data_IF_944714487556
#
_entry.id   IF_944714487556
#
_cell.length_a   1.000
_cell.length_b   1.000
_cell.length_c   1.000
_cell.angle_alpha   90.00
_cell.angle_beta   90.00
_cell.angle_gamma   90.00
#
_symmetry.space_group_name_H-M   'P 1'
#
loop_
_entity.id
_entity.type
_entity.pdbx_description
1 polymer ?
#
# COMPACT_ATOMS: atom_id res chain seq x y z
N UNK A 1 -79.75 -4.10 -25.62
CA UNK A 1 -78.48 -4.30 -26.36
C UNK A 1 -77.34 -3.44 -26.42
N UNK A 2 -78.01 -2.10 -26.06
CA UNK A 2 -76.75 -0.91 -25.83
C UNK A 2 -76.01 -0.63 -24.73
N UNK A 3 -76.60 -1.50 -23.67
CA UNK A 3 -75.71 -1.21 -22.24
C UNK A 3 -74.26 -2.25 -22.31
N UNK A 4 -74.48 -3.59 -22.68
CA UNK A 4 -72.86 -4.66 -22.72
C UNK A 4 -72.10 -4.02 -23.74
N UNK A 5 -72.35 -3.30 -24.47
CA UNK A 5 -71.62 -2.75 -25.72
C UNK A 5 -70.59 -1.62 -24.72
N UNK A 6 -71.37 -0.92 -24.22
CA UNK A 6 -70.75 0.45 -23.24
C UNK A 6 -69.79 0.21 -22.04
N UNK A 7 -70.15 -0.96 -21.57
CA UNK A 7 -69.17 -1.74 -20.33
C UNK A 7 -67.81 -2.20 -21.02
N UNK A 8 -68.22 -3.21 -22.29
CA UNK A 8 -66.88 -3.85 -23.06
C UNK A 8 -65.88 -2.48 -23.20
N UNK A 9 -66.26 -1.54 -24.04
CA UNK A 9 -65.46 -0.32 -23.98
C UNK A 9 -64.87 0.45 -22.86
N UNK A 10 -65.79 0.49 -22.07
CA UNK A 10 -65.07 1.15 -20.83
C UNK A 10 -63.63 -0.25 -19.78
N UNK A 11 -64.01 -1.22 -20.15
CA UNK A 11 -63.27 -2.01 -19.53
C UNK A 11 -62.24 -2.02 -20.69
N UNK A 12 -62.03 -2.28 -21.73
CA UNK A 12 -60.83 -2.07 -22.80
C UNK A 12 -60.07 -0.60 -22.55
N UNK A 13 -60.71 0.39 -22.54
CA UNK A 13 -59.86 1.77 -21.93
C UNK A 13 -59.58 1.79 -21.04
N UNK A 14 -59.89 1.00 -19.96
CA UNK A 14 -59.46 1.32 -18.23
C UNK A 14 -58.21 0.55 -18.55
N UNK A 15 -58.44 -1.00 -19.40
CA UNK A 15 -56.74 -1.52 -19.46
C UNK A 15 -56.12 -1.14 -20.15
N UNK A 16 -56.11 -0.21 -21.28
CA UNK A 16 -55.23 0.38 -22.13
C UNK A 16 -54.57 1.69 -21.37
N UNK A 17 -55.32 2.32 -20.28
CA UNK A 17 -54.65 2.98 -19.37
C UNK A 17 -53.71 2.64 -18.66
N UNK A 18 -54.10 1.42 -17.67
CA UNK A 18 -53.37 0.90 -17.08
C UNK A 18 -52.16 0.37 -17.55
N UNK A 19 -52.34 -0.63 -18.94
CA UNK A 19 -51.10 -0.52 -19.71
C UNK A 19 -50.39 0.69 -20.21
N UNK A 20 -50.80 1.38 -20.74
CA UNK A 20 -49.67 3.00 -20.75
C UNK A 20 -49.10 3.31 -19.33
N UNK A 21 -50.07 3.66 -18.36
CA UNK A 21 -49.23 3.59 -16.82
C UNK A 21 -48.33 2.76 -16.74
N UNK A 22 -48.16 1.77 -16.79
CA UNK A 22 -47.43 0.69 -16.29
C UNK A 22 -46.03 0.60 -16.94
N UNK A 23 -46.55 0.93 -18.85
CA UNK A 23 -45.47 0.88 -19.79
C UNK A 23 -44.24 2.21 -19.08
N UNK A 24 -45.40 3.53 -18.96
CA UNK A 24 -44.51 4.70 -19.00
C UNK A 24 -43.79 4.67 -17.26
N UNK A 25 -44.45 3.87 -16.29
CA UNK A 25 -43.53 3.73 -14.85
C UNK A 25 -42.28 2.97 -15.48
N UNK A 26 -42.54 1.72 -16.08
CA UNK A 26 -41.32 0.96 -16.66
C UNK A 26 -40.01 1.71 -16.93
N UNK A 27 -40.60 2.33 -17.70
CA UNK A 27 -39.40 3.39 -19.29
C UNK A 27 -38.75 4.55 -17.70
N UNK A 28 -39.46 5.03 -17.02
CA UNK A 28 -38.98 6.06 -16.80
C UNK A 28 -38.02 5.07 -15.09
N UNK A 29 -38.29 3.87 -14.70
CA UNK A 29 -37.60 2.96 -14.07
C UNK A 29 -36.24 2.35 -14.28
N UNK A 30 -36.63 2.01 -15.35
CA UNK A 30 -35.12 1.86 -16.69
C UNK A 30 -34.57 3.01 -16.84
N UNK A 31 -34.83 4.16 -16.61
CA UNK A 31 -34.30 5.04 -17.33
C UNK A 31 -33.26 5.57 -16.52
N UNK A 32 -33.68 5.39 -15.11
CA UNK A 32 -33.43 5.70 -13.52
C UNK A 32 -32.08 4.58 -13.00
N UNK A 33 -32.31 3.25 -13.80
CA UNK A 33 -31.64 2.31 -13.64
C UNK A 33 -30.30 2.65 -14.24
N UNK A 34 -30.35 2.77 -15.40
CA UNK A 34 -29.47 2.85 -16.79
C UNK A 34 -28.84 4.39 -16.12
N UNK A 35 -29.16 5.18 -15.50
CA UNK A 35 -28.14 6.50 -15.05
C UNK A 35 -27.18 6.34 -13.91
N UNK A 36 -27.45 5.22 -13.00
CA UNK A 36 -26.86 4.54 -11.64
C UNK A 36 -25.96 3.66 -11.59
N UNK A 37 -26.19 3.03 -12.51
CA UNK A 37 -25.48 1.67 -13.70
C UNK A 37 -23.88 2.95 -13.91
N UNK A 38 -24.47 3.93 -14.92
CA UNK A 38 -23.67 4.08 -15.63
C UNK A 38 -22.37 5.15 -14.85
N UNK A 39 -22.87 5.61 -13.73
CA UNK A 39 -22.18 5.99 -12.37
C UNK A 39 -21.83 5.38 -12.25
N UNK A 40 -22.02 4.09 -11.41
CA UNK A 40 -21.19 3.21 -11.18
C UNK A 40 -20.07 2.77 -11.70
N UNK A 41 -20.17 2.43 -13.28
CA UNK A 41 -19.46 2.15 -14.32
C UNK A 41 -18.92 2.96 -14.22
N UNK A 42 -18.63 4.36 -14.69
CA UNK A 42 -17.36 5.80 -14.58
C UNK A 42 -16.52 5.62 -13.31
N UNK A 43 -17.22 5.26 -12.12
CA UNK A 43 -16.32 5.09 -10.71
C UNK A 43 -15.51 3.96 -10.56
N UNK A 44 -15.90 2.79 -11.47
CA UNK A 44 -14.93 1.77 -11.70
C UNK A 44 -13.72 1.85 -12.34
N UNK A 45 -14.13 2.39 -13.88
CA UNK A 45 -13.16 2.87 -14.83
C UNK A 45 -12.38 3.73 -14.05
N UNK A 46 -12.76 4.76 -13.65
CA UNK A 46 -11.76 5.60 -12.86
C UNK A 46 -10.93 5.22 -12.03
N UNK A 47 -11.27 4.37 -11.05
CA UNK A 47 -10.58 3.65 -10.19
C UNK A 47 -9.27 2.84 -10.60
N UNK A 48 -10.33 1.25 -11.89
CA UNK A 48 -9.21 1.09 -12.81
C UNK A 48 -8.00 1.90 -13.72
N UNK A 49 -8.77 3.02 -13.36
CA UNK A 49 -7.44 3.64 -14.72
C UNK A 49 -6.42 4.32 -13.80
N UNK A 50 -7.08 4.99 -12.42
CA UNK A 50 -5.95 5.74 -11.29
C UNK A 50 -5.14 4.24 -10.42
N UNK A 51 -5.61 3.37 -10.84
CA UNK A 51 -4.63 2.10 -10.63
C UNK A 51 -3.56 1.76 -11.17
N UNK A 52 -4.05 1.79 -12.58
CA UNK A 52 -3.13 1.73 -13.57
C UNK A 52 -1.43 2.79 -13.72
N UNK A 53 -2.09 3.94 -13.56
CA UNK A 53 -1.24 4.91 -13.57
C UNK A 53 -0.24 5.02 -12.16
N UNK A 54 -0.47 4.49 -11.56
CA UNK A 54 -0.03 4.32 -9.82
C UNK A 54 0.79 3.67 -9.98
N UNK A 55 0.57 2.08 -10.82
CA UNK A 55 1.36 1.40 -10.86
C UNK A 55 2.55 1.47 -11.90
N UNK A 56 2.44 2.01 -13.15
CA UNK A 56 3.35 2.47 -14.08
C UNK A 56 4.26 3.81 -13.26
N UNK A 57 3.99 4.45 -12.59
CA UNK A 57 4.54 5.58 -11.80
C UNK A 57 5.51 4.51 -10.90
N UNK A 58 5.05 3.96 -10.11
CA UNK A 58 5.56 2.58 -9.15
C UNK A 58 7.01 1.95 -10.21
N UNK A 59 6.10 1.47 -11.44
CA UNK A 59 7.73 0.90 -12.22
C UNK A 59 8.43 1.64 -12.83
N UNK A 60 8.14 2.69 -12.99
CA UNK A 60 8.99 4.24 -13.36
C UNK A 60 9.99 4.23 -12.50
N UNK A 61 9.76 4.70 -11.15
CA UNK A 61 10.71 4.56 -10.28
C UNK A 61 11.38 3.73 -9.23
N UNK A 62 11.11 2.39 -9.94
CA UNK A 62 11.59 1.78 -8.79
C UNK A 62 12.85 1.14 -9.62
N UNK A 63 13.58 0.43 -9.21
CA UNK A 63 15.39 0.36 -9.64
C UNK A 63 15.61 -1.15 -9.72
N UNK A 64 16.07 -1.94 -11.00
CA UNK A 64 16.89 -2.95 -10.56
C UNK A 64 18.40 -3.37 -10.16
N UNK A 65 18.35 -4.18 -9.09
CA UNK A 65 19.70 -4.33 -8.10
C UNK A 65 19.70 -3.47 -6.97
N UNK A 66 21.24 -2.75 -7.28
CA UNK A 66 21.23 -2.12 -5.84
C UNK A 66 20.77 -0.44 -6.08
N UNK A 67 20.38 0.44 -5.16
CA UNK A 67 20.44 1.51 -5.68
C UNK A 67 21.03 2.40 -4.17
N UNK A 68 22.23 3.58 -3.78
CA UNK A 68 22.00 4.30 -2.72
C UNK A 68 21.42 5.24 -2.68
N UNK A 69 21.34 4.84 -1.18
CA UNK A 69 20.75 6.05 -0.49
C UNK A 69 21.39 6.55 0.72
N UNK A 70 21.18 7.95 0.85
CA UNK A 70 22.06 8.49 2.03
C UNK A 70 21.29 8.43 3.42
N UNK A 71 21.52 7.93 4.86
CA UNK A 71 21.13 8.55 5.89
C UNK A 71 21.04 9.69 6.41
N UNK A 72 19.55 10.66 5.86
CA UNK A 72 19.25 11.81 6.44
C UNK A 72 19.17 12.46 8.17
N UNK A 73 18.41 11.19 8.63
CA UNK A 73 18.70 11.17 9.66
C UNK A 73 18.49 10.23 11.07
N UNK A 74 19.11 9.99 12.28
CA UNK A 74 19.19 9.02 12.86
C UNK A 74 17.74 9.13 14.19
N UNK A 75 16.96 8.71 14.64
CA UNK A 75 16.02 8.78 15.96
C UNK A 75 16.51 7.59 17.15
N UNK A 76 16.67 7.78 17.88
CA UNK A 76 16.34 6.95 19.50
C UNK A 76 15.40 6.32 19.61
N UNK A 77 14.94 5.29 19.63
CA UNK A 77 13.21 5.23 19.73
C UNK A 77 13.12 4.49 21.06
N UNK A 78 14.31 3.35 21.17
CA UNK A 78 14.24 3.12 22.86
C UNK A 78 16.12 2.66 22.66
N UNK A 79 16.53 2.48 24.02
CA UNK A 79 18.07 1.75 24.62
C UNK A 79 18.48 0.68 23.78
N UNK A 80 17.90 -0.19 22.72
CA UNK A 80 18.03 -0.64 21.80
C UNK A 80 17.70 -0.80 20.35
N UNK A 81 17.17 0.14 20.26
CA UNK A 81 16.14 0.82 18.81
C UNK A 81 16.38 2.08 18.22
N UNK A 82 16.72 1.57 17.51
CA UNK A 82 16.97 3.04 16.24
C UNK A 82 16.55 3.18 15.23
N UNK A 83 16.08 4.40 14.97
CA UNK A 83 15.20 4.50 13.34
C UNK A 83 16.44 5.46 12.58
N UNK A 84 16.04 4.84 11.71
CA UNK A 84 17.07 5.60 10.35
C UNK A 84 16.05 6.30 8.98
N UNK A 85 16.69 7.15 8.64
CA UNK A 85 15.77 7.79 7.69
C UNK A 85 16.59 7.90 6.64
N UNK A 86 16.40 7.32 5.35
CA UNK A 86 17.01 6.88 3.72
C UNK A 86 16.02 7.73 2.48
N UNK A 87 17.19 8.64 2.51
CA UNK A 87 16.71 9.55 1.07
C UNK A 87 17.95 9.19 -0.18
N UNK A 88 17.20 8.82 -1.62
CA UNK A 88 18.09 8.66 -2.12
C UNK A 88 19.25 9.45 -2.46
N UNK A 89 20.59 8.96 -2.85
CA UNK A 89 21.52 9.44 -2.69
C UNK A 89 21.76 10.62 -3.86
N UNK A 90 21.16 9.76 -5.08
CA UNK A 90 20.77 10.30 -6.45
C UNK A 90 20.32 11.44 -6.61
N UNK A 91 19.34 11.70 -5.71
CA UNK A 91 18.38 13.03 -5.44
C UNK A 91 17.01 12.63 -6.36
N UNK A 92 17.21 11.68 -7.30
CA UNK A 92 15.88 11.22 -8.28
C UNK A 92 14.57 10.39 -7.10
N UNK A 93 13.60 10.54 -7.56
CA UNK A 93 12.67 10.28 -7.27
C UNK A 93 12.60 8.59 -6.76
N UNK A 94 11.60 7.71 -5.70
CA UNK A 94 11.69 6.88 -5.48
C UNK A 94 10.09 6.34 -5.47
N UNK A 95 9.73 4.98 -5.15
CA UNK A 95 9.01 4.21 -5.30
C UNK A 95 7.99 4.43 -4.24
N UNK A 96 6.78 4.50 -4.06
CA UNK A 96 5.98 4.68 -2.63
C UNK A 96 6.19 3.02 -2.43
N UNK A 97 5.85 2.48 -1.39
CA UNK A 97 5.96 0.92 -0.81
C UNK A 97 4.38 1.16 -0.26
N UNK A 98 3.98 -0.71 0.09
CA UNK A 98 2.97 -0.79 0.40
C UNK A 98 2.98 -1.46 2.06
N UNK A 99 2.17 -0.70 3.00
CA UNK A 99 2.40 -1.52 4.60
C UNK A 99 2.73 -2.90 4.59
N UNK A 100 3.97 -3.25 5.29
CA UNK A 100 4.50 -4.67 5.18
C UNK A 100 5.46 -4.88 4.58
N UNK A 101 5.62 -4.33 3.69
CA UNK A 101 7.13 -4.42 2.86
C UNK A 101 8.18 -4.61 3.13
N UNK A 102 9.38 -5.03 2.82
CA UNK A 102 11.03 -4.55 3.29
C UNK A 102 12.04 -3.70 2.15
N UNK A 103 12.79 -3.19 3.34
CA UNK A 103 13.85 -3.09 1.85
C UNK A 103 15.14 -3.89 2.63
N UNK A 104 15.50 -4.57 1.20
CA UNK A 104 16.71 -5.14 1.22
C UNK A 104 18.02 -4.32 1.29
N UNK A 105 19.29 -4.86 2.72
CA UNK A 105 20.13 -3.53 2.08
C UNK A 105 21.41 -4.56 2.39
N UNK A 106 22.32 -4.37 1.69
CA UNK A 106 23.80 -4.96 1.27
C UNK A 106 24.70 -4.09 1.77
N UNK A 107 25.37 -4.66 3.07
CA UNK A 107 26.27 -4.06 3.72
C UNK A 107 27.21 -4.40 3.38
N UNK A 108 28.52 -3.36 3.57
CA UNK A 108 29.81 -4.19 3.21
C UNK A 108 30.38 -3.87 4.53
N UNK A 109 30.69 -4.63 5.33
CA UNK A 109 31.33 -4.32 6.76
C UNK A 109 33.07 -4.42 6.53
N UNK A 110 33.81 -4.16 7.66
CA UNK A 110 35.34 -4.12 7.63
C UNK A 110 35.66 -5.24 7.99
N UNK A 111 34.76 -6.30 8.07
CA UNK A 111 35.65 -7.63 8.79
C UNK A 111 35.47 -8.73 7.45
N UNK A 112 34.43 -8.10 6.75
CA UNK A 112 33.84 -9.59 5.67
C UNK A 112 34.29 -8.73 4.21
N UNK A 113 34.74 -9.97 3.35
CA UNK A 113 34.87 -9.95 2.05
C UNK A 113 33.33 -9.96 1.30
N UNK A 114 32.80 -10.43 1.69
CA UNK A 114 31.39 -10.69 1.11
C UNK A 114 30.19 -9.74 1.69
N UNK A 115 29.45 -9.07 1.08
CA UNK A 115 28.34 -8.08 1.79
C UNK A 115 27.25 -8.89 2.48
N UNK A 116 26.86 -8.34 3.87
CA UNK A 116 26.35 -8.82 4.47
C UNK A 116 24.50 -8.27 3.81
N UNK A 117 23.70 -9.61 3.67
CA UNK A 117 22.31 -9.16 2.99
C UNK A 117 20.99 -9.14 4.28
N UNK A 118 20.53 -8.14 4.55
CA UNK A 118 19.48 -8.21 5.73
C UNK A 118 18.44 -7.36 5.20
N UNK A 119 17.15 -7.57 5.97
CA UNK A 119 16.12 -6.77 5.56
C UNK A 119 15.16 -6.35 6.60
N UNK A 120 15.24 -5.27 6.57
CA UNK A 120 13.87 -4.59 7.19
C UNK A 120 12.65 -3.82 7.05
N UNK A 121 11.75 -3.99 7.90
CA UNK A 121 10.32 -3.48 6.85
C UNK A 121 10.67 -2.18 7.67
N UNK A 122 9.67 -1.46 6.02
CA UNK A 122 9.67 0.04 6.39
C UNK A 122 8.28 -0.05 7.46
N UNK A 123 9.07 0.84 8.43
CA UNK A 123 8.44 1.57 9.12
C UNK A 123 7.52 2.54 9.35
N UNK A 124 7.50 3.37 8.05
CA UNK A 124 6.78 4.89 8.02
C UNK A 124 5.18 4.63 7.44
N UNK A 125 4.67 5.84 7.38
CA UNK A 125 3.54 5.99 6.42
C UNK A 125 4.02 5.31 5.04
N UNK A 126 3.10 4.67 4.40
CA UNK A 126 3.14 4.45 2.90
C UNK A 126 2.71 6.31 2.34
N UNK A 127 2.15 7.11 2.74
CA UNK A 127 2.34 8.42 2.33
C UNK A 127 3.02 9.22 2.20
N UNK A 128 4.17 8.65 2.62
CA UNK A 128 5.46 9.42 2.94
C UNK A 128 6.35 9.37 1.82
N UNK A 129 6.70 10.61 1.01
CA UNK A 129 7.40 10.94 0.19
C UNK A 129 8.54 11.85 0.31
N UNK A 130 9.68 11.92 1.14
CA UNK A 130 10.53 12.42 1.46
C UNK A 130 11.64 10.97 1.85
N UNK A 131 11.71 10.58 2.50
CA UNK A 131 12.35 9.15 2.86
C UNK A 131 11.55 8.08 2.90
N UNK A 132 12.49 7.08 3.28
CA UNK A 132 11.84 5.55 3.41
C UNK A 132 12.89 5.95 5.17
N UNK A 133 11.78 4.88 6.43
CA UNK A 133 12.25 4.67 7.72
C UNK A 133 12.49 3.61 7.76
N UNK A 134 13.40 3.01 8.63
CA UNK A 134 13.73 1.30 8.97
C UNK A 134 13.96 1.50 10.20
N UNK A 135 13.21 0.60 11.51
CA UNK A 135 13.21 0.56 12.47
C UNK A 135 14.32 -0.23 12.98
N UNK A 136 15.60 -0.47 13.84
CA UNK A 136 16.37 -1.41 14.27
C UNK A 136 16.78 -1.78 15.09
N UNK A 137 15.92 -2.87 15.97
CA UNK A 137 16.65 -3.49 16.91
C UNK A 137 18.33 -4.02 16.84
N UNK A 138 19.41 -3.13 17.68
CA UNK A 138 20.06 -4.34 18.48
C UNK A 138 20.24 -5.60 18.91
N UNK A 139 21.04 -6.38 18.55
CA UNK A 139 21.19 -7.62 18.61
C UNK A 139 22.40 -7.85 19.26
N UNK A 140 22.31 -7.53 21.12
CA UNK A 140 23.83 -7.77 22.04
C UNK A 140 23.85 -9.56 21.90
N UNK A 141 25.06 -9.99 21.88
CA UNK A 141 24.80 -11.18 22.51
C UNK A 141 23.58 -11.91 23.85
N UNK A 142 23.66 -13.36 22.96
CA UNK A 142 22.10 -13.44 24.38
C UNK A 142 22.72 -13.86 25.82
N UNK A 143 22.05 -13.61 26.47
CA UNK A 143 22.05 -13.18 27.98
C UNK A 143 23.05 -14.72 28.85
N UNK A 144 22.05 -16.23 27.86
CA UNK A 144 23.02 -17.13 28.30
C UNK A 144 23.94 -17.59 27.62
N UNK A 145 24.43 -16.70 26.49
CA UNK A 145 25.55 -17.46 26.01
C UNK A 145 26.45 -16.09 25.76
N UNK A 146 27.57 -14.93 26.77
CA UNK A 146 27.57 -13.87 26.21
C UNK A 146 29.06 -13.96 25.52
N UNK A 147 29.45 -15.39 25.30
CA UNK A 147 30.25 -15.15 24.73
C UNK A 147 29.93 -15.44 22.84
N UNK A 148 29.25 -15.66 22.45
CA UNK A 148 28.58 -15.67 21.16
C UNK A 148 28.56 -14.14 20.23
N UNK A 149 28.64 -14.07 19.39
CA UNK A 149 28.99 -12.86 18.18
C UNK A 149 27.61 -11.99 18.08
N UNK A 150 27.54 -10.91 18.51
CA UNK A 150 26.43 -10.23 18.28
C UNK A 150 25.97 -10.14 16.87
N UNK A 151 24.42 -9.37 16.90
CA UNK A 151 24.10 -9.57 15.26
C UNK A 151 24.99 -8.39 14.62
N UNK A 152 25.68 -8.87 13.62
CA UNK A 152 26.73 -7.65 12.63
C UNK A 152 25.65 -6.91 11.93
N UNK A 153 24.71 -6.93 11.25
CA UNK A 153 24.13 -5.96 11.12
C UNK A 153 23.12 -5.52 11.71
N UNK A 154 23.27 -5.33 12.68
CA UNK A 154 22.25 -4.36 13.58
C UNK A 154 23.02 -3.47 14.77
N UNK A 155 24.15 -4.42 15.04
CA UNK A 155 25.24 -3.50 15.33
C UNK A 155 26.09 -2.17 14.62
N UNK A 156 25.85 -2.85 13.38
CA UNK A 156 26.73 -2.14 12.03
C UNK A 156 26.01 -0.60 11.72
N UNK A 157 24.36 -0.83 12.14
CA UNK A 157 23.29 0.05 11.89
C UNK A 157 23.64 1.32 13.04
N UNK A 158 23.81 0.50 14.26
CA UNK A 158 23.40 1.21 15.67
C UNK A 158 25.09 1.98 16.15
N UNK A 159 26.50 1.08 15.63
CA UNK A 159 27.54 1.73 15.98
C UNK A 159 28.48 2.64 14.90
N UNK A 160 28.64 2.07 13.99
CA UNK A 160 28.97 2.80 12.61
C UNK A 160 28.22 3.52 12.13
N UNK A 161 26.88 3.29 11.55
CA UNK A 161 26.66 4.12 10.52
C UNK A 161 26.01 5.10 11.34
N UNK A 162 26.56 6.41 10.80
CA UNK A 162 26.36 7.89 10.94
C UNK A 162 25.18 8.81 9.72
N UNK A 163 24.76 9.85 10.49
CA UNK A 163 23.91 10.48 8.97
C UNK A 163 25.45 10.78 8.24
N UNK A 164 24.56 10.89 6.69
CA UNK A 164 25.26 11.37 5.65
C UNK A 164 26.05 10.02 5.07
N UNK A 165 25.85 9.23 5.94
CA UNK A 165 26.65 7.55 5.42
C UNK A 165 25.68 7.03 4.22
N UNK A 166 26.21 6.42 3.16
CA UNK A 166 25.45 5.80 2.25
C UNK A 166 25.33 4.34 2.34
N UNK A 167 24.08 4.16 2.17
CA UNK A 167 23.86 2.46 2.35
C UNK A 167 23.22 1.88 0.99
N UNK A 168 23.71 0.56 0.50
CA UNK A 168 23.11 0.23 -0.68
C UNK A 168 22.03 -0.87 -0.49
N UNK A 169 20.74 -0.22 -1.20
CA UNK A 169 19.84 -0.90 -0.66
C UNK A 169 18.92 -1.47 -2.34
N UNK A 170 18.20 -2.84 -1.98
CA UNK A 170 17.07 -3.19 -3.01
C UNK A 170 15.48 -2.25 -2.74
N UNK A 171 15.14 -2.25 -4.18
CA UNK A 171 13.94 -1.77 -4.01
C UNK A 171 12.54 -2.26 -2.90
N UNK A 172 11.92 -1.62 -2.53
CA UNK A 172 11.12 -2.05 -1.31
C UNK A 172 9.98 -4.01 -1.97
N UNK A 173 10.35 -4.46 -1.23
CA UNK A 173 9.82 -5.68 -1.66
C UNK A 173 9.01 -6.56 -0.30
N UNK A 174 8.52 -7.90 -0.74
CA UNK A 174 7.58 -8.47 0.29
C UNK A 174 6.00 -8.74 0.03
N UNK A 175 5.29 -9.41 0.20
CA UNK A 175 4.00 -10.25 -0.31
C UNK A 175 2.88 -9.62 0.98
N UNK A 176 3.97 -9.89 2.47
CA UNK A 176 2.48 -9.46 3.14
C UNK A 176 2.51 -7.73 3.03
N UNK A 177 1.03 -7.52 2.49
CA UNK A 177 0.92 -5.83 2.73
C UNK A 177 -0.55 -5.95 2.95
N UNK A 178 -0.86 -4.53 3.62
CA UNK A 178 -2.11 -4.41 3.56
C UNK A 178 -2.50 -4.27 2.63
N UNK A 179 -4.09 -4.02 2.12
CA UNK A 179 -4.86 -3.76 0.82
C UNK A 179 -5.39 -2.46 1.53
N UNK A 180 -4.94 -1.30 0.99
CA UNK A 180 -5.50 0.02 1.48
C UNK A 180 -6.68 0.57 0.96
N UNK A 181 -6.83 -0.08 -0.04
CA UNK A 181 -8.43 -0.32 -1.23
C UNK A 181 -9.68 -0.88 -0.24
N UNK A 182 -9.22 -1.88 0.96
CA UNK A 182 -10.15 -2.57 1.07
C UNK A 182 -10.90 -1.72 2.84
N UNK A 183 -12.19 -1.47 2.80
CA UNK A 183 -12.49 -0.76 4.35
C UNK A 183 -13.00 -1.55 5.09
N UNK A 184 -12.98 -2.95 5.38
CA UNK A 184 -12.43 -4.30 6.31
C UNK A 184 -11.89 -3.96 7.43
N UNK A 185 -12.29 -3.79 8.95
CA UNK A 185 -11.95 -3.86 10.14
C UNK A 185 -10.22 -5.05 10.15
N UNK A 186 -9.35 -3.88 10.60
CA UNK A 186 -7.75 -5.14 10.63
C UNK A 186 -7.75 -4.89 12.21
N UNK A 187 -6.80 -5.70 12.82
CA UNK A 187 -6.49 -6.54 13.71
C UNK A 187 -5.12 -6.82 13.72
N UNK A 188 -4.09 -5.89 14.00
CA UNK A 188 -2.93 -5.63 14.17
C UNK A 188 -1.99 -6.58 15.56
N UNK A 189 -1.26 -7.37 15.19
CA UNK A 189 -0.54 -7.49 16.56
C UNK A 189 0.76 -7.86 16.13
N UNK A 190 1.40 -6.82 17.36
CA UNK A 190 2.68 -6.66 17.29
C UNK A 190 3.67 -7.06 18.96
N UNK A 191 4.42 -7.29 18.95
CA UNK A 191 5.27 -7.54 19.82
C UNK A 191 6.77 -7.12 19.42
N UNK A 192 7.66 -6.52 20.46
CA UNK A 192 8.89 -6.01 20.49
C UNK A 192 8.81 -5.49 19.18
N UNK A 193 10.18 -5.39 18.22
CA UNK A 193 10.53 -5.07 17.26
C UNK A 193 10.19 -5.25 16.01
N UNK A 194 8.63 -6.15 16.34
CA UNK A 194 7.79 -6.59 15.46
C UNK A 194 6.77 -5.19 14.84
N UNK A 195 6.38 -4.27 15.80
CA UNK A 195 5.80 -2.66 16.02
C UNK A 195 6.32 -1.52 14.57
#
# INVERSE_FOLDING_TARGET
>A
MYDIGVILVAVITLQALLFFYSSARSVLYARTHQKYSLQTLQTKVLAETRQGELALEKASSTWSGLRKFRVSSIAEEAKDIKSFYLVPHDGKPFPKFDPGQYLTFSLRTKDREKPLVRCYSLSDSPFQKEHYRVSIKRLDPPRDLPEASPGESSNFFHNDLIVDDIVDVKAPGGNFTLDLSKHTPVVLLGGGIGI
#
